data_IF_709783453083
#
_entry.id   IF_709783453083
#
_cell.length_a   1.000
_cell.length_b   1.000
_cell.length_c   1.000
_cell.angle_alpha   90.00
_cell.angle_beta   90.00
_cell.angle_gamma   90.00
#
_symmetry.space_group_name_H-M   'P 1'
#
loop_
_entity.id
_entity.type
_entity.pdbx_description
1 polymer ?
#
# COMPACT_ATOMS: atom_id res chain seq x y z
N UNK A 1 -39.32 51.82 42.52
CA UNK A 1 -38.42 50.80 42.91
C UNK A 1 -38.51 49.63 41.41
N UNK A 2 -36.73 49.61 41.63
CA UNK A 2 -36.26 49.31 40.28
C UNK A 2 -35.88 47.58 40.02
N UNK A 3 -36.51 47.38 38.92
CA UNK A 3 -36.54 46.07 38.54
C UNK A 3 -35.31 45.96 37.63
N UNK A 4 -34.01 45.23 37.73
CA UNK A 4 -32.66 45.27 37.08
C UNK A 4 -32.98 44.14 36.31
N UNK A 5 -33.11 44.08 35.14
CA UNK A 5 -33.47 43.22 33.27
C UNK A 5 -31.66 42.48 33.40
N UNK A 6 -31.20 41.09 33.81
CA UNK A 6 -30.46 40.42 33.94
C UNK A 6 -30.58 40.10 32.15
N UNK A 7 -29.39 40.67 31.10
CA UNK A 7 -29.00 40.10 29.45
C UNK A 7 -28.18 39.09 29.97
N UNK A 8 -28.48 37.97 29.59
CA UNK A 8 -27.72 36.23 29.41
C UNK A 8 -27.04 36.65 28.06
N UNK A 9 -25.45 37.15 27.53
CA UNK A 9 -25.21 37.10 26.55
C UNK A 9 -24.65 35.83 26.52
N UNK A 10 -25.32 34.70 25.71
CA UNK A 10 -25.11 32.98 25.62
C UNK A 10 -23.68 33.51 24.06
N UNK A 11 -22.71 32.98 24.94
CA UNK A 11 -21.72 32.74 23.70
C UNK A 11 -22.02 31.82 22.90
N UNK A 12 -22.41 31.19 21.81
CA UNK A 12 -22.61 30.53 20.77
C UNK A 12 -20.86 30.28 20.20
N UNK A 13 -20.38 29.27 21.02
CA UNK A 13 -19.19 28.69 20.68
C UNK A 13 -19.18 27.95 18.97
N UNK A 14 -18.93 28.41 17.92
CA UNK A 14 -19.05 27.40 17.15
C UNK A 14 -17.64 26.49 16.78
N UNK A 15 -18.00 25.55 16.83
CA UNK A 15 -17.73 24.17 16.89
C UNK A 15 -17.00 23.99 15.17
N UNK A 16 -15.73 24.56 15.00
CA UNK A 16 -15.19 24.31 13.56
C UNK A 16 -14.87 22.77 13.41
N UNK A 17 -15.41 22.04 13.45
CA UNK A 17 -15.07 20.61 13.09
C UNK A 17 -14.74 20.33 11.19
N UNK A 18 -13.70 20.83 11.47
CA UNK A 18 -12.40 20.03 10.31
C UNK A 18 -12.27 19.22 9.75
N UNK A 19 -13.05 19.79 8.98
CA UNK A 19 -13.06 18.04 7.89
C UNK A 19 -11.57 17.77 7.51
N UNK A 20 -11.29 17.09 8.34
CA UNK A 20 -9.66 15.94 7.82
C UNK A 20 -9.76 15.59 6.51
N UNK A 21 -9.29 15.89 5.27
CA UNK A 21 -10.11 15.46 3.96
C UNK A 21 -8.79 14.19 3.71
N UNK A 22 -9.12 13.12 3.97
CA UNK A 22 -8.67 11.67 3.57
C UNK A 22 -9.22 11.69 1.97
N UNK A 23 -8.06 11.73 1.11
CA UNK A 23 -7.72 11.32 0.21
C UNK A 23 -8.43 10.33 -0.24
N UNK A 24 -8.88 9.37 -1.45
CA UNK A 24 -9.54 8.52 -2.09
C UNK A 24 -8.75 7.13 -1.21
N UNK A 25 -9.29 6.57 -0.31
CA UNK A 25 -9.19 5.31 -0.07
C UNK A 25 -8.44 4.37 -0.92
N UNK A 26 -8.04 2.91 -0.94
CA UNK A 26 -7.76 1.85 -2.15
C UNK A 26 -9.02 1.21 -1.97
N UNK A 27 -9.71 0.80 -3.21
CA UNK A 27 -10.77 0.09 -3.30
C UNK A 27 -10.28 -1.29 -3.03
N UNK A 28 -9.93 -1.78 -3.19
CA UNK A 28 -9.06 -2.96 -2.82
C UNK A 28 -7.85 -3.24 -2.36
N UNK A 29 -7.45 -3.79 -1.06
CA UNK A 29 -6.20 -4.02 -0.75
C UNK A 29 -6.33 -5.57 0.27
N UNK A 30 -4.59 -5.77 0.31
CA UNK A 30 -4.20 -7.32 0.94
C UNK A 30 -2.90 -7.10 1.13
N UNK A 31 -2.54 -7.67 2.67
CA UNK A 31 -1.26 -8.10 3.07
C UNK A 31 -0.89 -9.32 3.55
N UNK A 32 0.35 -9.13 3.22
CA UNK A 32 0.95 -10.47 3.75
C UNK A 32 2.33 -10.48 4.61
N UNK A 33 2.25 -11.02 6.00
CA UNK A 33 3.12 -10.77 6.88
C UNK A 33 4.19 -12.17 6.55
N UNK A 34 5.59 -11.49 6.43
CA UNK A 34 6.75 -12.17 5.83
C UNK A 34 7.42 -13.09 6.99
N UNK A 35 8.00 -13.94 6.86
CA UNK A 35 8.89 -14.72 8.08
C UNK A 35 10.03 -14.20 9.41
N UNK A 36 9.19 -13.59 9.65
CA UNK A 36 10.55 -12.97 10.72
C UNK A 36 12.15 -13.58 10.52
N UNK A 37 12.47 -14.87 10.43
CA UNK A 37 13.54 -15.59 10.33
C UNK A 37 14.11 -15.13 8.77
N UNK A 38 13.46 -14.62 8.34
CA UNK A 38 14.06 -14.14 6.64
C UNK A 38 12.81 -14.95 5.70
N UNK A 39 12.50 -13.81 4.76
CA UNK A 39 11.87 -14.55 3.87
C UNK A 39 12.48 -14.96 2.59
N UNK A 40 11.87 -16.53 1.99
CA UNK A 40 12.69 -17.12 1.30
C UNK A 40 11.96 -17.15 -0.09
N UNK A 41 13.12 -17.30 -1.49
CA UNK A 41 12.60 -17.40 -2.46
C UNK A 41 11.15 -18.15 -2.89
N UNK A 42 11.34 -19.50 -2.12
CA UNK A 42 10.29 -20.37 -2.42
C UNK A 42 8.84 -19.77 -1.33
N UNK A 43 9.16 -19.11 -1.26
CA UNK A 43 7.76 -18.69 0.34
C UNK A 43 7.58 -17.74 -0.83
N UNK A 44 5.75 -18.01 -1.30
CA UNK A 44 5.04 -16.66 -2.06
C UNK A 44 3.93 -16.43 -1.26
N UNK A 45 4.25 -14.88 -1.21
CA UNK A 45 3.14 -13.97 -0.69
C UNK A 45 2.13 -13.81 -1.34
N UNK A 46 1.05 -14.69 -1.09
CA UNK A 46 -0.23 -14.59 -1.84
C UNK A 46 -1.06 -13.32 -1.55
N UNK A 47 -1.82 -13.00 -2.40
CA UNK A 47 -2.26 -11.61 -2.41
C UNK A 47 -4.01 -11.84 -3.36
N UNK A 48 -5.03 -11.69 -2.65
CA UNK A 48 -6.37 -11.76 -3.50
C UNK A 48 -7.23 -10.29 -3.51
N UNK A 49 -7.30 -10.29 -4.92
CA UNK A 49 -8.60 -8.76 -4.67
C UNK A 49 -9.30 -8.84 -5.95
N UNK A 50 -10.52 -8.12 -5.60
CA UNK A 50 -11.56 -7.85 -6.65
C UNK A 50 -11.52 -6.83 -7.13
N UNK A 51 -11.58 -6.66 -8.82
CA UNK A 51 -12.16 -6.07 -9.57
C UNK A 51 -13.65 -5.75 -9.98
N UNK A 52 -14.22 -4.82 -9.46
CA UNK A 52 -15.40 -4.70 -9.35
C UNK A 52 -16.15 -3.59 -10.78
N UNK A 53 -14.96 -2.63 -11.42
CA UNK A 53 -15.20 -2.08 -12.60
C UNK A 53 -13.96 -2.03 -13.47
N UNK A 54 -14.11 -2.88 -13.69
CA UNK A 54 -12.73 -3.29 -15.28
C UNK A 54 -12.12 -1.99 -16.27
N UNK A 55 -13.45 -1.45 -16.45
CA UNK A 55 -13.43 -0.34 -17.97
C UNK A 55 -12.58 0.83 -16.84
N UNK A 56 -12.86 0.96 -15.78
CA UNK A 56 -12.09 1.81 -14.65
C UNK A 56 -10.75 2.11 -15.18
N UNK A 57 -9.65 2.89 -14.97
CA UNK A 57 -8.64 3.69 -14.99
C UNK A 57 -8.10 2.90 -13.24
N UNK A 58 -7.08 2.13 -12.88
CA UNK A 58 -7.23 2.14 -12.05
C UNK A 58 -4.84 1.96 -11.35
N UNK A 59 -4.23 2.99 -9.90
CA UNK A 59 -3.15 2.51 -9.87
C UNK A 59 -3.17 1.85 -9.23
N UNK A 60 -2.04 0.74 -9.36
CA UNK A 60 -1.12 -0.30 -8.30
C UNK A 60 -0.26 -0.12 -7.86
N UNK A 61 -0.18 -0.24 -6.12
CA UNK A 61 0.73 0.14 -5.36
C UNK A 61 1.39 -0.91 -4.54
N UNK A 62 2.42 -1.36 -4.33
CA UNK A 62 3.12 -2.30 -3.30
C UNK A 62 3.67 -1.46 -2.03
N UNK A 63 3.16 -1.86 -1.12
CA UNK A 63 3.50 -1.56 0.29
C UNK A 63 4.67 -2.27 0.82
N UNK A 64 6.20 -2.16 1.07
CA UNK A 64 7.08 -3.01 1.48
C UNK A 64 7.55 -2.18 3.27
N UNK A 65 7.10 -3.39 4.25
CA UNK A 65 7.49 -2.63 5.31
C UNK A 65 9.38 -3.96 5.48
N UNK A 66 10.14 -2.87 5.75
CA UNK A 66 11.48 -3.55 6.33
C UNK A 66 12.03 -3.08 7.68
N UNK A 67 12.88 -3.34 8.06
CA UNK A 67 13.49 -2.68 9.11
C UNK A 67 14.84 -1.61 8.67
N UNK A 68 15.38 -1.04 9.43
CA UNK A 68 16.50 -0.32 9.65
C UNK A 68 17.85 -0.80 9.19
N UNK A 69 17.78 -1.82 9.39
CA UNK A 69 19.21 -2.52 9.32
C UNK A 69 19.33 -3.98 8.02
N UNK A 70 18.35 -3.53 7.17
CA UNK A 70 17.93 -4.02 5.80
C UNK A 70 19.02 -3.49 5.06
N UNK A 71 19.80 -4.97 4.39
CA UNK A 71 20.98 -5.07 4.11
C UNK A 71 21.37 -4.31 2.38
N UNK A 72 20.45 -4.30 1.91
CA UNK A 72 20.43 -3.61 0.55
C UNK A 72 19.51 -2.07 0.57
N UNK A 73 20.05 -1.18 -0.69
CA UNK A 73 19.23 -0.36 -0.86
C UNK A 73 18.05 -0.66 -1.84
N UNK A 74 17.71 -1.74 -2.27
CA UNK A 74 16.41 -2.19 -3.17
C UNK A 74 16.26 -3.27 -3.23
N UNK A 75 15.06 -3.83 -3.72
CA UNK A 75 14.16 -4.97 -3.43
C UNK A 75 13.99 -5.24 -5.01
N UNK A 76 14.43 -6.71 -5.30
CA UNK A 76 13.86 -6.85 -6.49
C UNK A 76 12.73 -8.12 -6.80
N UNK A 77 11.13 -8.17 -6.83
CA UNK A 77 10.41 -9.15 -6.96
C UNK A 77 9.89 -9.52 -8.44
N UNK A 78 9.66 -10.96 -8.63
CA UNK A 78 8.81 -11.60 -9.81
C UNK A 78 7.16 -11.59 -8.58
N UNK A 79 6.37 -10.79 -9.80
CA UNK A 79 4.91 -10.69 -9.31
C UNK A 79 4.29 -11.19 -10.48
N UNK A 80 3.39 -12.53 -10.00
CA UNK A 80 2.59 -13.06 -10.76
C UNK A 80 1.17 -12.51 -10.83
N UNK A 81 0.08 -12.07 -11.74
CA UNK A 81 -1.13 -11.92 -11.82
C UNK A 81 -1.73 -12.88 -12.04
N UNK A 82 -2.98 -13.52 -11.75
CA UNK A 82 -3.54 -14.29 -12.21
C UNK A 82 -5.05 -13.79 -11.90
N UNK A 83 -5.58 -13.75 -13.40
CA UNK A 83 -6.60 -13.63 -13.80
C UNK A 83 -7.99 -14.51 -13.70
N UNK A 84 -8.93 -13.56 -13.26
CA UNK A 84 -10.19 -14.78 -13.06
C UNK A 84 -11.01 -15.97 -14.02
N UNK A 85 -10.16 -16.15 -15.05
CA UNK A 85 -10.23 -17.06 -16.23
C UNK A 85 -9.02 -17.89 -16.60
N UNK A 86 -8.13 -17.56 -15.26
CA UNK A 86 -6.63 -18.68 -15.45
C UNK A 86 -5.88 -18.11 -15.68
N UNK A 87 -5.65 -17.15 -16.90
CA UNK A 87 -4.53 -16.82 -17.20
C UNK A 87 -3.76 -16.15 -16.43
N UNK A 88 -2.17 -16.26 -16.64
CA UNK A 88 -1.30 -15.49 -15.61
C UNK A 88 -0.05 -14.69 -16.46
N UNK A 89 0.14 -13.50 -15.79
CA UNK A 89 1.52 -12.48 -15.81
C UNK A 89 2.26 -12.47 -15.36
N UNK A 90 3.44 -12.47 -15.39
CA UNK A 90 4.71 -12.51 -14.64
C UNK A 90 4.88 -11.44 -15.38
N UNK A 91 5.56 -10.55 -14.08
CA UNK A 91 6.91 -9.43 -14.19
C UNK A 91 7.81 -8.90 -13.22
N UNK A 92 8.55 -8.29 -13.66
CA UNK A 92 9.76 -7.61 -12.90
C UNK A 92 9.67 -6.76 -12.10
N UNK A 93 9.59 -6.28 -10.89
CA UNK A 93 9.62 -5.40 -10.21
C UNK A 93 10.91 -5.04 -9.54
N UNK A 94 11.45 -3.97 -9.80
CA UNK A 94 12.82 -3.28 -8.90
C UNK A 94 12.24 -2.33 -7.92
N UNK A 95 12.22 -2.43 -6.66
CA UNK A 95 11.71 -1.57 -5.34
C UNK A 95 13.05 -0.64 -4.99
N UNK A 96 13.36 0.36 -5.19
CA UNK A 96 14.35 1.11 -5.06
C UNK A 96 13.75 1.40 -2.97
N UNK A 97 14.73 1.03 -2.49
CA UNK A 97 14.51 1.52 -1.08
C UNK A 97 14.95 2.78 -0.46
N UNK A 98 16.02 2.98 -1.28
CA UNK A 98 17.54 3.72 -0.25
C UNK A 98 18.01 4.71 -1.38
N UNK A 99 17.96 5.95 -1.28
CA UNK A 99 18.96 6.50 -2.28
C UNK A 99 20.18 6.54 -1.93
N UNK A 100 21.15 7.07 -2.94
CA UNK A 100 22.56 6.93 -3.24
C UNK A 100 23.34 6.89 -2.06
N UNK A 101 22.90 7.91 -1.03
CA UNK A 101 23.73 8.44 0.37
C UNK A 101 22.95 7.51 1.63
N UNK A 102 21.89 6.64 1.79
CA UNK A 102 21.80 5.49 2.42
C UNK A 102 20.70 5.85 2.97
N UNK A 103 19.95 6.52 2.73
CA UNK A 103 18.24 7.44 3.18
C UNK A 103 17.46 6.66 2.77
N UNK A 104 16.63 6.20 3.13
CA UNK A 104 15.35 5.24 3.21
C UNK A 104 14.29 6.08 2.71
N UNK A 105 13.96 6.15 1.61
CA UNK A 105 13.02 6.62 1.06
C UNK A 105 11.49 6.54 1.87
N UNK A 106 11.67 5.61 2.38
CA UNK A 106 10.04 5.09 3.74
C UNK A 106 10.15 5.64 4.85
N UNK A 107 8.87 5.82 5.46
CA UNK A 107 8.99 6.54 7.07
C UNK A 107 9.19 5.33 7.95
N UNK A 108 9.71 6.04 8.98
CA UNK A 108 10.19 4.73 10.27
C UNK A 108 10.96 5.43 11.28
N UNK A 109 11.18 4.29 12.20
CA UNK A 109 12.25 4.15 12.71
C UNK A 109 12.86 2.66 12.66
N UNK A 110 12.40 1.91 13.71
CA UNK A 110 13.17 0.38 13.59
C UNK A 110 12.25 -0.29 12.17
N UNK A 111 11.07 -0.01 12.12
CA UNK A 111 10.22 -0.61 10.87
C UNK A 111 10.05 0.80 10.13
N UNK A 112 10.40 0.71 8.65
CA UNK A 112 10.30 1.66 7.88
C UNK A 112 9.40 0.95 6.62
N UNK A 113 8.27 2.26 6.78
CA UNK A 113 7.34 1.77 5.73
C UNK A 113 7.16 2.20 4.12
N UNK A 114 7.41 1.81 3.58
CA UNK A 114 7.24 2.41 1.83
C UNK A 114 6.32 2.17 1.05
N UNK A 115 5.71 2.91 0.58
CA UNK A 115 4.89 2.73 -0.93
C UNK A 115 5.63 2.55 -2.35
N UNK A 116 5.28 2.20 -3.17
CA UNK A 116 6.00 1.45 -4.58
C UNK A 116 4.78 1.78 -5.40
N UNK A 117 5.18 2.73 -6.44
CA UNK A 117 4.25 2.39 -7.33
C UNK A 117 4.50 1.48 -8.26
N UNK A 118 3.47 0.30 -8.89
CA UNK A 118 3.71 -0.67 -9.90
C UNK A 118 3.07 -0.48 -10.94
N UNK A 119 1.97 0.14 -11.06
CA UNK A 119 2.00 0.41 -12.62
C UNK A 119 0.69 1.64 -12.42
N UNK A 120 0.51 2.10 -13.46
CA UNK A 120 -0.24 3.68 -13.16
C UNK A 120 -1.34 3.26 -14.39
N UNK A 121 -2.96 4.10 -14.27
CA UNK A 121 -3.83 4.02 -14.64
C UNK A 121 -4.20 3.02 -15.72
N UNK A 122 -4.21 1.24 -15.76
CA UNK A 122 -4.24 0.15 -15.89
C UNK A 122 -6.04 0.06 -15.73
N UNK A 123 -6.18 -0.54 -17.14
CA UNK A 123 -7.54 -1.04 -17.08
C UNK A 123 -7.34 -2.82 -17.21
N UNK A 124 -8.24 -3.13 -16.27
CA UNK A 124 -8.23 -4.74 -16.47
C UNK A 124 -9.39 -5.17 -17.27
N UNK A 125 -8.50 -6.25 -18.05
CA UNK A 125 -9.75 -6.54 -18.69
C UNK A 125 -11.16 -8.03 -18.51
N UNK A 126 -11.20 -7.68 -17.04
CA UNK A 126 -12.10 -7.95 -17.49
C UNK A 126 -12.27 -8.09 -15.25
N UNK A 127 -13.36 -7.90 -14.94
CA UNK A 127 -13.68 -7.90 -13.74
C UNK A 127 -13.83 -9.61 -12.87
N UNK A 128 -13.78 -9.48 -11.74
CA UNK A 128 -14.10 -10.72 -10.61
C UNK A 128 -12.05 -10.54 -9.94
N UNK A 129 -12.17 -11.86 -9.24
CA UNK A 129 -11.51 -12.49 -8.66
C UNK A 129 -10.12 -12.31 -9.31
N UNK A 130 -8.67 -11.66 -8.61
CA UNK A 130 -7.52 -11.94 -8.87
C UNK A 130 -6.44 -12.32 -7.97
N UNK A 131 -5.45 -12.97 -8.07
CA UNK A 131 -4.65 -13.46 -7.37
C UNK A 131 -3.29 -12.91 -7.71
N UNK A 132 -2.46 -12.06 -6.84
CA UNK A 132 -1.07 -11.77 -6.65
C UNK A 132 -0.38 -12.36 -6.46
N UNK A 133 0.90 -13.32 -7.07
CA UNK A 133 1.52 -13.83 -6.38
C UNK A 133 2.75 -13.57 -6.25
N UNK A 134 3.62 -13.07 -5.05
CA UNK A 134 4.86 -12.30 -4.88
C UNK A 134 5.93 -13.43 -4.88
N UNK A 135 7.24 -13.51 -4.95
CA UNK A 135 8.44 -13.82 -4.79
C UNK A 135 9.74 -12.75 -4.85
N UNK A 136 10.50 -12.77 -3.69
CA UNK A 136 11.60 -12.13 -3.93
C UNK A 136 12.72 -12.72 -4.78
N UNK A 137 13.16 -11.82 -5.61
CA UNK A 137 14.64 -12.11 -7.16
C UNK A 137 15.78 -12.09 -6.67
N UNK A 138 15.98 -11.82 -5.47
CA UNK A 138 17.34 -11.45 -4.63
C UNK A 138 18.34 -12.49 -4.70
N UNK A 139 19.65 -12.67 -4.94
CA UNK A 139 20.72 -13.50 -4.72
C UNK A 139 20.86 -13.70 -3.41
N UNK A 140 20.66 -13.47 -2.13
CA UNK A 140 20.38 -13.55 -0.49
C UNK A 140 19.16 -14.69 -0.15
N UNK A 141 19.52 -15.55 -0.21
CA UNK A 141 18.09 -16.33 0.73
C UNK A 141 18.71 -17.26 1.74
N UNK A 142 17.95 -16.83 3.13
CA UNK A 142 16.46 -16.37 2.91
C UNK A 142 16.72 -14.51 2.93
N UNK A 143 16.10 -14.11 2.86
CA UNK A 143 16.08 -12.08 3.15
C UNK A 143 15.76 -11.91 4.41
N UNK A 144 16.91 -11.49 5.13
CA UNK A 144 16.43 -10.96 6.40
C UNK A 144 15.72 -9.42 6.14
N UNK A 145 15.51 -8.99 7.49
CA UNK A 145 14.93 -7.55 7.71
C UNK A 145 13.27 -7.33 6.80
N UNK A 146 12.73 -8.21 6.09
CA UNK A 146 11.59 -7.33 5.71
C UNK A 146 10.49 -8.15 6.52
N UNK A 147 9.60 -7.36 7.03
CA UNK A 147 8.29 -7.66 7.83
C UNK A 147 7.20 -8.48 7.37
N UNK A 148 6.48 -7.40 6.00
CA UNK A 148 5.19 -7.20 5.47
C UNK A 148 5.17 -6.83 3.95
N UNK A 149 4.65 -7.12 2.97
CA UNK A 149 4.11 -7.04 1.40
C UNK A 149 2.83 -6.70 1.49
N UNK A 150 2.60 -5.54 1.41
CA UNK A 150 1.32 -5.02 1.15
C UNK A 150 0.85 -4.76 -1.04
N UNK A 151 -0.31 -4.86 -0.94
CA UNK A 151 -1.19 -4.82 -2.21
C UNK A 151 -1.88 -3.62 -1.98
N UNK A 152 -2.56 -2.77 -3.39
CA UNK A 152 -3.26 -1.67 -3.14
C UNK A 152 -3.66 -1.68 -4.14
N UNK A 153 -5.10 -1.25 -4.43
CA UNK A 153 -5.99 -0.69 -5.81
C UNK A 153 -6.18 0.30 -5.53
N UNK A 154 -5.87 1.24 -6.48
CA UNK A 154 -6.72 2.78 -6.54
C UNK A 154 -7.27 3.11 -7.70
N UNK A 155 -8.83 3.07 -7.17
CA UNK A 155 -9.56 3.69 -8.86
C UNK A 155 -9.43 5.17 -8.71
N UNK A 156 -8.98 5.48 -10.38
CA UNK A 156 -8.69 7.17 -10.77
C UNK A 156 -10.05 7.59 -10.81
N UNK A 157 -11.54 7.09 -10.86
CA UNK A 157 -12.78 7.50 -11.30
C UNK A 157 -13.71 7.68 -9.85
N UNK A 158 -13.03 7.39 -8.89
CA UNK A 158 -12.86 7.67 -7.16
C UNK A 158 -12.64 8.96 -7.01
N UNK A 159 -13.91 9.85 -6.72
CA UNK A 159 -13.62 11.46 -6.26
C UNK A 159 -12.43 11.50 -5.10
#
# INVERSE_FOLDING_TARGET
MKGAVNIWMGAFAALLVGTTGCGPGPVASDAVDLNPEGWRARDTAEMHFTVDFPDHRHDLQFGLRHTDDYPFSNLYLFVELEYPNGRTLTDTLECPLASPDGRWYGEGRHWIDQRIGYKRGVAFPMGGDYTLRVVHAMRRDPLTGLGQIRFALFDQAQP
#
